data_IF_186974403834
#
_entry.id   IF_186974403834
#
_cell.length_a   1.000
_cell.length_b   1.000
_cell.length_c   1.000
_cell.angle_alpha   90.00
_cell.angle_beta   90.00
_cell.angle_gamma   90.00
#
_symmetry.space_group_name_H-M   'P 1'
#
loop_
_entity.id
_entity.type
_entity.pdbx_description
1 polymer ?
#
# COMPACT_ATOMS: atom_id res chain seq x y z
N UNK A 1 4.87 32.84 -2.14
CA UNK A 1 5.46 32.23 -2.59
C UNK A 1 5.05 31.05 -3.32
N UNK A 2 4.83 30.51 -4.48
CA UNK A 2 4.18 29.66 -4.77
C UNK A 2 5.27 28.21 -5.85
N UNK A 3 5.19 26.90 -5.49
CA UNK A 3 5.85 26.54 -5.72
C UNK A 3 5.24 25.45 -7.04
N UNK A 4 3.62 25.69 -6.45
CA UNK A 4 2.79 24.96 -7.49
C UNK A 4 2.60 25.22 -9.26
N UNK A 5 2.76 23.97 -9.68
CA UNK A 5 2.92 24.00 -11.28
C UNK A 5 3.90 24.52 -12.06
N UNK A 6 4.96 24.90 -11.24
CA UNK A 6 6.05 25.11 -11.80
C UNK A 6 7.16 23.85 -11.81
N UNK A 7 7.38 22.43 -11.65
CA UNK A 7 7.77 21.47 -12.10
C UNK A 7 7.12 19.82 -12.17
N UNK A 8 7.68 19.03 -12.84
CA UNK A 8 7.16 18.17 -12.81
C UNK A 8 8.36 16.53 -12.22
N UNK A 9 7.30 15.75 -11.84
CA UNK A 9 8.26 14.62 -11.10
C UNK A 9 8.00 13.27 -12.32
N UNK A 10 9.38 13.02 -12.06
CA UNK A 10 9.02 11.50 -12.90
C UNK A 10 9.60 10.01 -12.35
N UNK A 11 8.47 9.29 -12.34
CA UNK A 11 9.33 7.61 -11.87
C UNK A 11 9.95 6.93 -13.32
N UNK A 12 11.20 6.71 -12.67
CA UNK A 12 11.71 5.74 -13.45
C UNK A 12 12.38 3.96 -12.75
N UNK A 13 12.27 3.30 -13.86
CA UNK A 13 13.06 2.26 -13.66
C UNK A 13 14.38 1.99 -14.15
N UNK A 14 15.05 2.78 -13.62
CA UNK A 14 16.44 2.33 -13.19
C UNK A 14 16.88 2.63 -12.08
N UNK A 15 18.21 2.70 -11.46
CA UNK A 15 19.21 2.43 -10.34
C UNK A 15 19.41 3.80 -10.35
N UNK A 16 19.74 4.31 -9.41
CA UNK A 16 20.69 5.86 -8.95
C UNK A 16 21.66 5.69 -9.90
N UNK A 17 22.72 4.70 -9.89
CA UNK A 17 23.86 4.82 -11.02
C UNK A 17 23.44 4.71 -12.32
N UNK A 18 22.52 3.60 -12.83
CA UNK A 18 22.22 3.69 -14.12
C UNK A 18 21.65 5.46 -14.71
N UNK A 19 20.72 5.92 -13.66
CA UNK A 19 19.90 7.83 -13.95
C UNK A 19 21.17 8.05 -14.04
N UNK A 20 22.50 8.05 -13.34
CA UNK A 20 23.29 9.69 -12.95
C UNK A 20 23.53 10.27 -14.40
N UNK A 21 24.19 9.44 -15.35
CA UNK A 21 24.50 9.53 -16.64
C UNK A 21 23.59 10.45 -17.08
N UNK A 22 22.57 10.74 -17.15
CA UNK A 22 21.12 11.19 -17.91
C UNK A 22 21.07 12.63 -16.78
N UNK A 23 20.68 12.73 -16.07
CA UNK A 23 20.69 13.37 -14.74
C UNK A 23 21.83 14.80 -14.96
N UNK A 24 23.15 14.04 -15.09
CA UNK A 24 24.09 15.38 -15.22
C UNK A 24 24.59 15.94 -16.61
N UNK A 25 23.56 15.58 -17.52
CA UNK A 25 23.42 16.47 -19.00
C UNK A 25 22.90 17.33 -18.48
N UNK A 26 21.62 17.22 -17.44
CA UNK A 26 20.71 18.39 -17.65
C UNK A 26 20.38 19.32 -16.12
N UNK A 27 20.98 20.25 -16.30
CA UNK A 27 20.96 21.20 -15.21
C UNK A 27 19.68 21.67 -14.73
N UNK A 28 19.64 21.85 -13.84
CA UNK A 28 18.30 22.52 -13.11
C UNK A 28 17.07 20.81 -12.79
N UNK A 29 17.17 20.18 -12.96
CA UNK A 29 16.66 18.61 -12.41
C UNK A 29 17.52 18.15 -11.75
N UNK A 30 16.68 17.12 -10.62
CA UNK A 30 17.61 16.54 -9.16
C UNK A 30 16.93 15.08 -9.64
N UNK A 31 18.07 14.11 -8.66
CA UNK A 31 17.51 12.66 -8.22
C UNK A 31 16.83 12.97 -6.88
N UNK A 32 15.50 12.96 -7.23
CA UNK A 32 13.96 13.76 -5.66
C UNK A 32 14.56 12.02 -4.78
N UNK A 33 14.25 10.62 -5.43
CA UNK A 33 13.77 9.82 -4.47
C UNK A 33 15.27 8.31 -4.89
N UNK A 34 15.64 7.80 -4.27
CA UNK A 34 16.26 6.32 -4.48
C UNK A 34 15.16 5.44 -3.74
N UNK A 35 14.36 5.07 -4.69
CA UNK A 35 13.36 4.18 -3.93
C UNK A 35 13.64 3.06 -4.22
N UNK A 36 14.28 2.01 -4.87
CA UNK A 36 14.95 1.02 -5.14
C UNK A 36 16.63 0.81 -5.37
N UNK A 37 16.51 -0.53 -5.65
CA UNK A 37 17.90 -0.51 -6.42
C UNK A 37 17.80 -0.14 -7.90
N UNK A 38 16.71 -0.54 -8.28
CA UNK A 38 15.91 -0.36 -10.42
C UNK A 38 14.83 0.51 -10.62
N UNK A 39 14.81 1.56 -9.36
CA UNK A 39 13.35 2.45 -9.18
C UNK A 39 14.08 3.95 -8.53
N UNK A 40 13.82 4.98 -9.45
CA UNK A 40 13.89 6.36 -8.88
C UNK A 40 12.81 7.06 -9.22
N UNK A 41 13.02 8.19 -8.72
CA UNK A 41 12.15 9.52 -8.87
C UNK A 41 13.27 10.92 -9.61
N UNK A 42 13.03 11.41 -10.48
CA UNK A 42 13.64 12.85 -11.13
C UNK A 42 12.12 13.78 -10.60
N UNK A 43 12.92 15.12 -9.99
CA UNK A 43 12.11 15.90 -10.22
C UNK A 43 13.21 17.31 -10.72
N UNK A 44 11.99 18.54 -10.84
CA UNK A 44 12.91 19.58 -11.68
C UNK A 44 11.67 20.81 -12.07
N UNK A 45 12.30 21.33 -12.67
CA UNK A 45 11.58 22.41 -13.76
C UNK A 45 10.98 21.60 -14.96
N UNK A 46 9.96 22.07 -15.04
CA UNK A 46 8.97 21.04 -16.36
C UNK A 46 9.24 20.95 -17.91
N UNK A 47 9.97 22.17 -18.08
CA UNK A 47 10.91 21.81 -19.30
C UNK A 47 12.04 21.11 -19.07
N UNK A 48 12.79 21.19 -18.57
CA UNK A 48 13.85 20.51 -18.06
C UNK A 48 13.68 18.95 -18.05
N UNK A 49 13.23 18.52 -17.21
CA UNK A 49 12.39 17.02 -17.18
C UNK A 49 11.75 16.47 -18.18
N UNK A 50 10.85 17.56 -19.10
CA UNK A 50 10.45 16.72 -20.51
C UNK A 50 11.95 16.47 -21.41
N UNK A 51 12.82 17.76 -21.13
CA UNK A 51 13.83 17.13 -21.86
C UNK A 51 14.98 15.75 -21.59
N UNK A 52 14.99 16.01 -20.23
CA UNK A 52 15.55 14.33 -19.67
C UNK A 52 15.22 13.53 -20.02
N UNK A 53 13.53 13.35 -20.20
CA UNK A 53 12.35 12.14 -20.91
C UNK A 53 13.40 11.89 -22.08
N UNK A 54 12.94 12.70 -22.61
CA UNK A 54 13.26 13.08 -24.34
C UNK A 54 14.67 12.44 -24.76
N UNK A 55 15.40 12.70 -24.04
CA UNK A 55 17.39 11.89 -23.81
C UNK A 55 17.23 10.54 -23.53
N UNK A 56 16.91 10.02 -22.37
CA UNK A 56 16.84 9.05 -22.09
C UNK A 56 16.25 7.85 -22.46
N UNK A 57 14.42 8.21 -22.64
CA UNK A 57 13.55 7.49 -23.81
C UNK A 57 14.84 7.24 -24.96
N UNK A 58 15.51 7.74 -25.80
CA UNK A 58 15.70 7.90 -27.00
C UNK A 58 17.01 6.56 -26.64
N UNK A 59 17.76 7.05 -25.60
CA UNK A 59 18.68 5.84 -25.35
C UNK A 59 18.16 4.41 -24.63
N UNK A 60 17.34 4.27 -24.10
CA UNK A 60 17.19 3.59 -22.64
C UNK A 60 15.46 3.05 -23.42
N UNK A 61 14.93 2.59 -24.70
CA UNK A 61 13.40 2.69 -24.88
C UNK A 61 12.82 1.75 -24.63
N UNK A 62 13.26 0.97 -23.50
CA UNK A 62 12.60 -0.41 -22.85
C UNK A 62 12.24 -0.04 -21.44
N UNK A 63 12.82 1.15 -20.89
CA UNK A 63 13.12 1.61 -19.48
C UNK A 63 11.91 1.97 -19.29
N UNK A 64 11.18 2.03 -18.23
CA UNK A 64 9.62 2.81 -17.62
C UNK A 64 10.28 4.14 -17.38
N UNK A 65 9.40 4.92 -17.88
CA UNK A 65 9.11 6.38 -17.24
C UNK A 65 7.80 6.72 -17.50
N UNK A 66 7.23 7.16 -16.41
CA UNK A 66 6.11 7.80 -15.95
C UNK A 66 6.30 9.12 -15.21
N UNK A 67 5.50 10.50 -15.99
CA UNK A 67 5.00 11.52 -15.47
C UNK A 67 4.22 11.11 -13.96
N UNK A 68 4.25 11.49 -13.11
CA UNK A 68 3.97 11.87 -11.68
C UNK A 68 2.49 12.79 -11.94
N UNK A 69 1.41 12.83 -11.46
CA UNK A 69 0.23 13.64 -11.34
C UNK A 69 0.39 14.39 -10.19
N UNK A 70 1.58 15.13 -9.85
CA UNK A 70 1.93 15.79 -8.43
C UNK A 70 1.81 17.19 -8.92
N UNK A 71 1.62 18.24 -8.37
CA UNK A 71 1.16 19.77 -8.35
C UNK A 71 2.80 20.37 -7.96
N UNK A 72 3.52 19.80 -7.32
CA UNK A 72 4.55 20.21 -6.77
C UNK A 72 6.01 19.25 -6.48
N UNK A 73 7.23 19.75 -7.12
CA UNK A 73 8.44 19.09 -7.29
C UNK A 73 9.04 19.06 -6.45
N UNK A 74 8.65 18.13 -5.35
CA UNK A 74 9.51 18.20 -3.76
C UNK A 74 11.28 17.86 -4.17
N UNK A 75 12.18 17.80 -3.19
CA UNK A 75 13.19 17.41 -3.20
C UNK A 75 14.22 18.12 -4.50
N UNK A 76 13.72 18.99 -4.71
CA UNK A 76 13.97 19.78 -6.48
C UNK A 76 15.03 21.23 -5.79
N UNK A 77 15.48 21.88 -6.67
CA UNK A 77 15.78 23.34 -6.57
C UNK A 77 14.67 24.38 -6.18
N UNK A 78 13.58 23.67 -6.66
CA UNK A 78 12.34 24.54 -5.99
C UNK A 78 12.01 24.80 -4.75
N UNK A 79 12.72 23.67 -3.37
CA UNK A 79 12.31 23.70 -2.37
C UNK A 79 13.27 24.41 -1.23
N UNK A 80 14.46 24.52 -2.05
CA UNK A 80 15.50 25.55 -1.63
C UNK A 80 14.98 26.91 -1.29
N UNK A 81 14.40 27.66 -2.06
CA UNK A 81 13.83 29.06 -1.94
C UNK A 81 12.73 28.64 -0.98
N UNK A 82 12.02 28.02 0.01
CA UNK A 82 10.93 27.64 0.46
C UNK A 82 11.85 27.10 2.37
N UNK A 83 12.53 26.96 1.74
CA UNK A 83 13.63 25.92 3.05
C UNK A 83 13.49 26.84 4.60
N UNK A 84 14.32 27.75 4.39
CA UNK A 84 14.30 28.81 5.24
C UNK A 84 12.85 29.63 6.01
N UNK A 85 11.95 29.72 5.37
CA UNK A 85 10.48 29.96 5.65
C UNK A 85 10.06 28.68 6.58
N UNK A 86 9.86 27.32 5.86
CA UNK A 86 9.35 26.68 6.48
C UNK A 86 10.30 25.99 7.74
N UNK A 87 11.75 25.92 7.85
CA UNK A 87 12.40 25.90 9.16
C UNK A 87 11.90 27.10 10.17
N UNK A 88 11.72 28.25 9.55
CA UNK A 88 11.10 29.28 10.87
C UNK A 88 9.86 28.85 11.76
N UNK A 89 8.93 28.50 10.44
CA UNK A 89 7.80 28.30 10.98
C UNK A 89 7.69 26.80 11.75
N UNK A 90 8.21 25.91 11.10
CA UNK A 90 8.44 25.00 12.03
C UNK A 90 9.24 24.85 13.36
N UNK A 91 10.02 25.67 13.53
CA UNK A 91 10.68 25.71 14.57
C UNK A 91 9.84 25.28 16.04
N UNK A 92 8.51 26.53 16.07
CA UNK A 92 7.78 26.68 17.38
C UNK A 92 6.89 25.13 17.51
N UNK A 93 7.06 24.31 16.28
CA UNK A 93 6.15 23.06 16.45
C UNK A 93 6.93 21.61 16.62
N UNK A 94 8.22 22.16 16.75
CA UNK A 94 9.07 20.84 16.51
C UNK A 94 9.62 20.26 18.46
N UNK A 95 8.73 19.52 18.99
CA UNK A 95 9.20 19.20 20.09
C UNK A 95 9.51 17.68 20.49
N UNK A 96 10.65 17.86 21.16
CA UNK A 96 11.89 16.46 21.63
C UNK A 96 11.59 16.05 22.49
N UNK A 97 10.82 14.10 21.97
CA UNK A 97 10.73 13.48 23.46
C UNK A 97 12.23 13.17 24.22
N UNK A 98 12.24 12.50 25.25
CA UNK A 98 13.36 11.84 26.04
C UNK A 98 13.52 10.48 25.41
N UNK A 99 12.78 9.89 24.72
CA UNK A 99 13.42 8.47 24.03
C UNK A 99 12.38 8.77 22.72
N UNK A 100 12.54 7.87 21.98
CA UNK A 100 12.27 6.99 21.03
C UNK A 100 12.76 5.87 20.20
N UNK A 101 11.36 4.80 19.73
CA UNK A 101 11.88 3.42 18.54
C UNK A 101 13.03 4.44 17.83
N UNK A 102 13.79 3.63 17.56
CA UNK A 102 15.10 3.89 15.86
C UNK A 102 14.47 4.25 14.98
N UNK A 103 14.50 5.40 14.40
CA UNK A 103 13.79 5.77 12.72
C UNK A 103 14.68 5.97 12.35
N UNK A 104 14.58 4.88 10.62
CA UNK A 104 15.53 5.11 9.55
C UNK A 104 15.40 6.09 8.62
N UNK A 105 16.51 6.92 8.82
CA UNK A 105 16.60 8.10 8.31
C UNK A 105 16.51 7.92 6.69
N UNK A 106 15.60 8.32 5.68
CA UNK A 106 15.54 8.06 4.47
C UNK A 106 16.58 9.49 3.96
N UNK A 107 17.27 10.38 4.89
CA UNK A 107 18.08 11.36 4.29
C UNK A 107 19.32 11.53 4.46
N UNK A 108 19.70 10.52 5.46
CA UNK A 108 21.56 9.78 6.21
C UNK A 108 21.34 8.62 5.83
N UNK A 109 20.01 7.68 5.82
CA UNK A 109 20.35 6.10 5.56
C UNK A 109 20.87 5.32 6.05
N UNK A 110 20.58 5.93 8.05
CA UNK A 110 21.32 5.60 9.02
C UNK A 110 19.83 5.47 9.85
N UNK A 111 20.16 4.94 11.32
CA UNK A 111 19.18 4.91 12.46
C UNK A 111 19.93 5.99 13.22
N UNK A 112 18.42 6.94 13.73
CA UNK A 112 18.34 7.88 14.49
C UNK A 112 17.68 7.37 15.88
N UNK A 113 18.65 7.24 16.68
CA UNK A 113 17.83 7.08 17.92
C UNK A 113 17.93 8.05 19.02
N UNK A 114 18.79 9.15 18.75
CA UNK A 114 18.83 10.42 19.89
C UNK A 114 17.48 11.34 19.35
N UNK A 115 16.04 11.85 20.04
CA UNK A 115 15.18 12.56 19.43
C UNK A 115 15.88 14.03 18.78
N UNK A 116 16.75 14.21 19.64
CA UNK A 116 17.26 15.81 19.72
C UNK A 116 17.79 15.86 17.68
N UNK A 117 17.90 14.69 17.16
CA UNK A 117 18.66 14.97 15.74
C UNK A 117 17.70 14.98 15.17
N UNK A 118 16.31 15.01 15.36
CA UNK A 118 14.99 15.52 14.82
C UNK A 118 14.50 16.83 15.01
N UNK A 119 15.08 17.81 14.56
CA UNK A 119 15.37 19.27 14.84
C UNK A 119 14.29 19.71 13.27
N UNK A 120 14.14 21.17 13.50
CA UNK A 120 13.45 21.86 12.40
C UNK A 120 14.36 21.93 11.27
N UNK A 121 15.67 21.97 11.37
CA UNK A 121 16.41 21.74 10.11
C UNK A 121 16.59 20.54 9.45
N UNK A 122 16.58 19.31 10.56
CA UNK A 122 16.37 18.12 10.16
C UNK A 122 14.81 17.83 9.43
N UNK A 123 14.00 18.57 9.31
CA UNK A 123 12.43 18.98 8.70
C UNK A 123 12.99 19.57 7.25
N UNK A 124 13.45 20.49 7.39
CA UNK A 124 14.24 21.29 5.72
C UNK A 124 14.85 19.92 5.94
N UNK A 125 15.98 19.59 5.96
CA UNK A 125 16.92 19.06 5.10
C UNK A 125 15.36 17.91 4.32
N UNK A 126 15.13 17.05 5.21
CA UNK A 126 14.08 16.31 4.43
C UNK A 126 13.03 17.12 3.47
N UNK A 127 12.39 17.99 3.17
CA UNK A 127 12.17 18.77 2.29
C UNK A 127 13.02 19.02 1.04
N UNK A 128 14.13 18.92 1.01
CA UNK A 128 15.13 19.38 0.05
C UNK A 128 15.74 18.27 -0.46
N UNK A 129 16.25 17.45 0.54
CA UNK A 129 17.66 16.54 0.12
C UNK A 129 16.47 15.13 -0.58
N UNK A 130 17.47 14.55 -1.44
CA UNK A 130 17.30 13.36 -2.00
C UNK A 130 16.57 12.10 -0.97
N UNK A 131 15.92 11.39 -1.31
CA UNK A 131 15.17 10.52 -0.13
C UNK A 131 15.75 9.26 -0.45
N UNK A 132 16.95 8.67 0.12
CA UNK A 132 17.76 7.38 0.60
C UNK A 132 16.78 6.42 0.93
N UNK A 133 15.54 6.08 0.06
CA UNK A 133 14.68 5.04 0.86
C UNK A 133 15.53 3.94 0.55
N UNK A 134 15.70 3.46 -1.02
CA UNK A 134 16.79 2.14 -0.71
C UNK A 134 17.57 1.99 0.58
N UNK A 135 18.38 2.57 0.46
CA UNK A 135 19.77 2.78 1.58
C UNK A 135 18.86 3.02 2.90
N UNK A 136 18.18 3.44 3.40
CA UNK A 136 17.22 3.33 4.99
C UNK A 136 17.10 2.08 5.08
N UNK A 137 16.17 1.21 4.20
CA UNK A 137 15.75 -0.06 4.53
C UNK A 137 16.56 -1.03 4.45
N UNK A 138 17.83 -1.03 3.53
CA UNK A 138 19.26 -1.97 3.68
C UNK A 138 19.82 -1.96 5.01
N UNK A 139 19.86 -0.73 5.46
CA UNK A 139 20.33 -0.36 6.98
C UNK A 139 19.07 -0.85 7.74
N UNK A 140 17.98 -0.87 7.62
CA UNK A 140 16.95 -1.70 8.56
C UNK A 140 17.58 -3.10 8.27
N UNK A 141 17.76 -4.06 7.29
CA UNK A 141 18.21 -5.12 7.62
C UNK A 141 19.96 -5.89 8.07
N UNK A 142 20.64 -4.37 7.52
CA UNK A 142 22.34 -5.10 8.63
C UNK A 142 21.83 -4.36 10.25
N UNK A 143 20.92 -3.59 10.64
CA UNK A 143 20.71 -3.50 12.23
C UNK A 143 20.14 -4.46 12.90
N UNK A 144 19.15 -5.58 12.05
CA UNK A 144 18.19 -6.60 12.77
C UNK A 144 18.40 -7.54 11.46
N UNK A 145 18.86 -8.76 11.72
CA UNK A 145 19.35 -9.78 11.03
C UNK A 145 18.11 -10.76 10.94
N UNK A 146 16.75 -10.41 11.60
CA UNK A 146 15.79 -11.65 12.00
C UNK A 146 14.60 -11.44 10.95
N UNK A 147 13.41 -12.24 10.82
CA UNK A 147 12.49 -11.92 9.63
C UNK A 147 11.74 -10.64 9.66
N UNK A 148 11.48 -10.01 9.20
CA UNK A 148 11.07 -8.57 8.85
C UNK A 148 9.84 -8.96 8.42
N UNK A 149 8.47 -7.63 9.31
CA UNK A 149 7.57 -7.44 8.47
C UNK A 149 7.60 -6.22 8.90
N UNK A 150 6.93 -5.75 7.25
CA UNK A 150 7.03 -3.88 7.08
C UNK A 150 5.56 -4.02 6.79
N UNK A 151 4.85 -3.01 7.85
CA UNK A 151 3.56 -2.53 7.51
C UNK A 151 3.45 -0.81 7.54
N UNK A 152 3.40 -0.56 5.80
CA UNK A 152 2.89 0.54 5.52
C UNK A 152 1.23 1.22 6.17
N UNK A 153 1.95 1.72 6.40
CA UNK A 153 0.96 2.70 7.02
C UNK A 153 0.38 4.40 6.40
N UNK A 154 -0.79 4.18 5.41
CA UNK A 154 -1.02 5.08 4.42
C UNK A 154 -2.35 3.77 3.77
N UNK A 155 -2.43 5.63 2.96
CA UNK A 155 -4.12 5.54 2.09
C UNK A 155 -4.25 4.33 1.39
N UNK A 156 -3.02 3.84 0.90
CA UNK A 156 -2.48 3.14 -0.58
C UNK A 156 -1.44 2.40 -0.02
N UNK A 157 -1.18 0.96 -0.66
CA UNK A 157 0.13 0.50 -1.03
C UNK A 157 1.27 1.14 -1.48
N UNK A 158 1.69 2.53 -1.66
CA UNK A 158 2.48 3.00 -2.30
C UNK A 158 3.94 2.63 -2.57
N UNK A 159 4.44 1.94 -1.37
CA UNK A 159 5.49 1.48 -0.95
C UNK A 159 5.67 -0.02 -1.63
N UNK A 160 4.73 -0.90 -1.98
CA UNK A 160 4.71 -2.20 -2.37
C UNK A 160 5.58 -2.33 -3.51
N UNK A 161 5.62 -1.61 -4.53
CA UNK A 161 6.48 -2.04 -5.57
C UNK A 161 7.84 -1.74 -5.12
N UNK A 162 8.84 -0.57 -4.87
CA UNK A 162 10.06 -0.09 -4.29
C UNK A 162 10.52 -1.29 -3.33
N UNK A 163 9.66 -1.86 -2.06
CA UNK A 163 9.73 -2.54 -1.14
C UNK A 163 10.13 -3.78 -1.93
N UNK A 164 8.92 -4.48 -3.06
CA UNK A 164 9.47 -5.92 -3.25
C UNK A 164 11.00 -5.85 -3.99
N UNK A 165 11.06 -4.75 -4.93
CA UNK A 165 12.49 -5.10 -5.28
C UNK A 165 13.52 -5.03 -4.41
N UNK A 166 13.56 -4.34 -3.08
CA UNK A 166 14.11 -3.85 -2.14
C UNK A 166 14.53 -5.61 -1.73
N UNK A 167 13.08 -5.87 -1.45
CA UNK A 167 13.41 -7.46 -0.82
C UNK A 167 14.32 -8.42 -1.32
N UNK A 168 13.88 -8.60 -3.02
CA UNK A 168 14.87 -9.22 -3.72
C UNK A 168 16.14 -9.19 -3.70
N UNK A 169 16.82 -8.15 -3.13
CA UNK A 169 18.25 -8.50 -3.05
C UNK A 169 18.71 -8.86 -1.66
N UNK A 170 17.70 -8.65 -0.68
CA UNK A 170 17.76 -9.42 0.66
C UNK A 170 18.56 -10.92 0.73
N UNK A 171 19.38 -11.21 1.34
CA UNK A 171 20.04 -12.18 1.50
C UNK A 171 20.36 -13.27 3.04
N UNK A 172 19.05 -12.56 3.72
CA UNK A 172 19.12 -13.53 5.02
C UNK A 172 18.21 -14.63 4.61
N UNK A 173 18.22 -15.30 5.68
CA UNK A 173 16.92 -16.27 6.08
C UNK A 173 15.99 -16.30 4.98
N UNK A 174 15.15 -15.47 5.89
CA UNK A 174 13.23 -15.54 5.44
C UNK A 174 13.16 -14.11 5.04
N UNK A 175 12.29 -14.81 4.53
CA UNK A 175 11.61 -12.92 2.88
C UNK A 175 11.30 -12.24 3.43
N UNK A 176 11.71 -10.97 3.41
CA UNK A 176 10.39 -10.11 4.35
C UNK A 176 9.11 -10.18 3.71
N UNK A 177 8.47 -10.18 5.04
CA UNK A 177 6.48 -9.65 4.72
C UNK A 177 5.98 -8.13 4.39
N UNK A 178 5.78 -7.83 3.83
CA UNK A 178 4.77 -6.57 3.28
C UNK A 178 3.68 -6.44 3.84
N UNK A 179 3.22 -5.69 4.32
CA UNK A 179 1.53 -5.60 4.81
C UNK A 179 0.95 -3.93 4.49
N UNK A 180 -0.02 -3.71 3.65
CA UNK A 180 -0.61 -2.61 3.78
C UNK A 180 -0.88 -2.15 4.58
N UNK A 181 -1.40 -1.14 5.03
CA UNK A 181 -3.14 -0.52 5.86
C UNK A 181 -4.11 -0.55 5.17
N UNK A 182 -4.11 0.52 3.67
CA UNK A 182 -4.89 0.53 3.39
C UNK A 182 -5.09 0.04 1.59
N UNK A 183 -6.21 0.08 0.63
CA UNK A 183 -5.42 -0.64 -0.66
C UNK A 183 -6.64 0.31 -1.11
N UNK A 184 -6.61 1.09 -2.54
CA UNK A 184 -7.52 1.41 -3.28
C UNK A 184 -8.20 0.09 -4.22
N UNK A 185 -9.77 0.83 -4.31
CA UNK A 185 -10.18 -0.55 -5.11
C UNK A 185 -9.85 -1.90 -5.05
N UNK A 186 -9.84 -2.71 -4.16
CA UNK A 186 -9.28 -3.91 -3.26
C UNK A 186 -10.85 -3.94 -2.86
N UNK A 187 -11.97 -5.17 -3.08
CA UNK A 187 -12.78 -6.06 -2.71
C UNK A 187 -12.28 -7.73 -2.82
N UNK A 188 -11.86 -7.79 -1.69
CA UNK A 188 -11.25 -9.31 -2.05
C UNK A 188 -12.08 -10.29 -2.33
N UNK A 189 -12.59 -10.87 -3.23
CA UNK A 189 -12.91 -12.18 -3.54
C UNK A 189 -13.40 -13.10 -4.91
N UNK A 190 -12.93 -14.10 -5.31
CA UNK A 190 -13.50 -14.46 -6.49
C UNK A 190 -13.09 -15.72 -6.95
N UNK A 191 -13.76 -17.16 -6.99
CA UNK A 191 -13.41 -18.56 -7.81
C UNK A 191 -14.64 -18.55 -8.71
N UNK A 192 -14.06 -19.39 -9.48
CA UNK A 192 -15.48 -19.53 -11.04
C UNK A 192 -16.44 -21.18 -10.68
N UNK A 193 -17.68 -20.88 -11.04
CA UNK A 193 -18.67 -21.93 -11.22
C UNK A 193 -18.40 -23.10 -12.16
N UNK A 194 -18.83 -24.27 -12.21
CA UNK A 194 -19.10 -24.86 -13.51
C UNK A 194 -20.92 -25.40 -12.64
N UNK A 195 -21.72 -25.76 -14.03
CA UNK A 195 -22.69 -26.39 -14.01
C UNK A 195 -23.71 -26.36 -12.60
N UNK A 196 -24.93 -25.69 -12.71
CA UNK A 196 -26.46 -26.28 -12.40
C UNK A 196 -27.51 -24.87 -12.51
N UNK A 197 -28.12 -25.48 -13.37
CA UNK A 197 -29.37 -24.96 -14.20
C UNK A 197 -30.13 -24.86 -13.51
N UNK A 198 -30.52 -22.84 -13.47
CA UNK A 198 -31.92 -22.06 -13.42
C UNK A 198 -31.47 -20.87 -13.73
N UNK A 199 -32.54 -20.05 -14.39
CA UNK A 199 -31.95 -18.60 -14.19
C UNK A 199 -31.61 -17.90 -12.95
N UNK A 200 -30.68 -18.20 -12.52
CA UNK A 200 -30.04 -17.45 -11.91
C UNK A 200 -29.93 -15.53 -12.05
N UNK A 201 -30.23 -15.12 -10.75
CA UNK A 201 -30.06 -13.74 -10.76
C UNK A 201 -28.72 -14.09 -10.73
N UNK A 202 -27.97 -13.44 -11.63
CA UNK A 202 -26.43 -12.95 -11.32
C UNK A 202 -26.37 -11.83 -10.30
N UNK A 203 -25.06 -12.39 -9.69
CA UNK A 203 -24.98 -11.51 -8.06
C UNK A 203 -23.64 -11.47 -7.88
N UNK A 204 -22.87 -10.25 -7.83
CA UNK A 204 -21.81 -9.75 -7.79
C UNK A 204 -21.24 -10.34 -6.15
N UNK A 205 -20.40 -10.75 -5.50
CA UNK A 205 -20.21 -10.83 -3.98
C UNK A 205 -19.51 -9.66 -3.84
N UNK A 206 -19.71 -9.70 -2.76
CA UNK A 206 -19.80 -7.68 -2.16
C UNK A 206 -18.63 -8.26 -0.41
N UNK A 207 -19.32 -9.65 -0.07
CA UNK A 207 -18.46 -9.65 1.19
C UNK A 207 -18.69 -11.69 1.60
N UNK A 208 -18.04 -11.93 2.84
CA UNK A 208 -17.84 -13.01 3.09
C UNK A 208 -17.32 -13.06 4.37
N UNK A 209 -18.42 -13.51 5.75
CA UNK A 209 -18.03 -12.66 6.74
C UNK A 209 -17.16 -14.33 7.40
N UNK A 210 -17.34 -15.10 7.39
CA UNK A 210 -16.62 -16.58 7.19
C UNK A 210 -16.27 -17.32 6.83
N UNK A 211 -15.09 -17.79 6.61
CA UNK A 211 -14.88 -18.85 5.39
C UNK A 211 -14.07 -20.09 6.26
N UNK A 212 -14.05 -21.34 5.74
CA UNK A 212 -13.10 -22.35 6.09
C UNK A 212 -12.95 -22.97 5.13
N UNK A 213 -11.97 -23.20 5.12
CA UNK A 213 -11.30 -24.54 4.05
C UNK A 213 -10.44 -25.34 4.40
N UNK A 214 -10.56 -26.79 3.88
CA UNK A 214 -9.98 -28.22 4.77
C UNK A 214 -9.46 -28.98 3.00
N UNK A 215 -8.83 -29.96 3.73
CA UNK A 215 -8.14 -30.75 2.24
C UNK A 215 -9.57 -31.37 2.14
N UNK A 216 -10.00 -31.10 0.82
CA UNK A 216 -11.25 -31.75 0.58
C UNK A 216 -10.72 -33.26 -0.37
N UNK A 217 -11.83 -34.13 -1.26
CA UNK A 217 -11.39 -35.14 -2.11
C UNK A 217 -12.37 -34.94 -3.21
N UNK A 218 -12.13 -35.93 -4.19
CA UNK A 218 -12.84 -35.84 -5.52
C UNK A 218 -14.24 -36.40 -5.63
N UNK A 219 -15.26 -36.39 -4.09
CA UNK A 219 -16.31 -36.67 -4.20
C UNK A 219 -16.63 -35.91 -3.30
N UNK A 220 -17.53 -34.83 -3.29
CA UNK A 220 -18.11 -33.59 -1.79
C UNK A 220 -19.54 -32.91 -2.45
N UNK A 221 -20.53 -33.22 -1.38
CA UNK A 221 -21.62 -32.57 -1.17
C UNK A 221 -21.94 -30.94 -0.57
N UNK A 222 -22.27 -30.48 -1.78
CA UNK A 222 -22.54 -28.97 -1.37
C UNK A 222 -24.05 -28.61 -0.20
N UNK A 223 -24.29 -28.12 0.60
CA UNK A 223 -25.31 -27.71 0.97
C UNK A 223 -25.20 -26.25 0.91
N UNK A 224 -25.82 -25.65 0.56
CA UNK A 224 -26.28 -23.73 0.47
C UNK A 224 -27.92 -23.38 0.57
N UNK A 225 -27.22 -22.18 1.38
CA UNK A 225 -28.89 -21.66 2.11
C UNK A 225 -29.23 -19.63 1.38
N UNK A 226 -29.82 -19.06 0.15
CA UNK A 226 -29.53 -18.08 0.00
C UNK A 226 -31.05 -17.26 0.44
N UNK A 227 -30.25 -15.95 0.75
CA UNK A 227 -31.94 -14.95 1.35
C UNK A 227 -31.83 -13.90 0.41
N UNK A 228 -32.90 -13.11 0.21
CA UNK A 228 -33.08 -11.66 -0.38
C UNK A 228 -33.35 -11.19 0.85
N UNK A 229 -32.56 -9.66 0.87
CA UNK A 229 -32.62 -8.85 1.82
C UNK A 229 -33.37 -7.54 1.23
N UNK A 230 -33.41 -6.62 1.69
CA UNK A 230 -34.07 -5.51 1.46
C UNK A 230 -32.46 -4.54 0.34
N UNK A 231 -33.20 -3.83 -0.67
CA UNK A 231 -32.34 -2.76 -1.73
C UNK A 231 -31.37 -3.94 -2.64
N UNK A 232 -31.80 -5.50 -2.99
CA UNK A 232 -31.15 -6.04 -4.15
C UNK A 232 -29.50 -6.36 -3.32
N UNK A 233 -29.67 -6.77 -2.18
CA UNK A 233 -28.94 -7.55 -1.47
C UNK A 233 -29.15 -8.81 -1.37
N UNK A 234 -28.43 -9.96 -1.60
CA UNK A 234 -28.44 -11.15 -1.06
C UNK A 234 -27.44 -11.82 -0.45
N UNK A 235 -28.14 -12.56 0.60
CA UNK A 235 -27.12 -13.10 1.95
C UNK A 235 -27.20 -14.87 1.86
N UNK A 236 -26.21 -15.73 1.92
CA UNK A 236 -26.08 -16.70 1.68
C UNK A 236 -24.71 -17.06 2.30
N UNK A 237 -25.11 -18.59 2.92
CA UNK A 237 -24.34 -19.98 3.65
C UNK A 237 -24.61 -20.89 2.54
N UNK A 238 -23.16 -21.48 2.59
CA UNK A 238 -22.57 -22.46 2.15
C UNK A 238 -21.80 -23.37 2.45
N UNK A 239 -21.98 -24.69 2.65
CA UNK A 239 -21.34 -25.84 3.08
C UNK A 239 -20.71 -26.94 2.24
N UNK A 240 -19.61 -27.41 2.21
CA UNK A 240 -19.22 -28.52 1.47
C UNK A 240 -18.74 -29.49 2.23
N UNK A 241 -19.11 -30.90 2.39
CA UNK A 241 -18.90 -31.77 3.20
C UNK A 241 -18.28 -33.17 1.85
N UNK A 242 -17.11 -33.89 3.22
CA UNK A 242 -16.85 -35.14 2.51
C UNK A 242 -17.08 -35.87 3.41
N UNK A 243 -18.15 -36.46 3.27
CA UNK A 243 -19.07 -37.54 4.57
C UNK A 243 -19.07 -36.56 4.79
N UNK A 244 -19.13 -37.19 6.62
CA UNK A 244 -19.59 -36.30 7.89
C UNK A 244 -18.91 -34.62 7.83
N UNK A 245 -17.59 -34.78 7.08
CA UNK A 245 -16.23 -33.79 7.65
C UNK A 245 -16.88 -32.69 6.58
N UNK A 246 -16.79 -31.36 7.53
CA UNK A 246 -16.63 -30.18 7.03
C UNK A 246 -15.64 -29.87 6.18
N UNK A 247 -15.42 -29.66 4.83
CA UNK A 247 -14.33 -29.87 4.20
C UNK A 247 -14.18 -28.23 3.48
N UNK A 248 -15.48 -26.99 2.92
CA UNK A 248 -15.42 -25.76 2.72
C UNK A 248 -16.92 -25.32 4.09
N UNK A 249 -16.90 -24.08 4.43
CA UNK A 249 -17.73 -23.56 5.14
C UNK A 249 -17.70 -21.95 4.66
N UNK A 250 -19.01 -21.39 4.21
CA UNK A 250 -19.24 -19.87 4.03
C UNK A 250 -20.12 -19.57 4.52
N UNK A 251 -20.23 -18.42 5.66
CA UNK A 251 -21.08 -18.28 6.19
C UNK A 251 -21.37 -16.79 6.05
N UNK A 252 -22.61 -16.00 5.97
CA UNK A 252 -22.69 -14.89 5.62
C UNK A 252 -22.05 -13.98 4.61
N UNK A 253 -22.07 -15.20 3.15
CA UNK A 253 -21.54 -14.23 2.15
C UNK A 253 -22.58 -13.20 1.65
N UNK A 254 -22.45 -12.50 0.71
CA UNK A 254 -23.26 -11.12 0.37
C UNK A 254 -22.84 -10.92 -0.35
N UNK A 255 -24.09 -10.55 -1.70
CA UNK A 255 -24.07 -10.26 -2.93
C UNK A 255 -24.67 -9.26 -3.41
N UNK A 256 -24.51 -8.43 -4.21
CA UNK A 256 -25.36 -7.43 -5.37
C UNK A 256 -26.22 -8.01 -6.14
N UNK A 257 -27.12 -8.14 -6.13
CA UNK A 257 -27.92 -8.25 -7.21
C UNK A 257 -27.83 -7.32 -8.74
N UNK A 258 -27.42 -8.15 -9.74
CA UNK A 258 -27.50 -7.46 -11.29
C UNK A 258 -28.69 -7.15 -11.81
N UNK A 259 -29.07 -6.24 -12.29
CA UNK A 259 -31.13 -6.35 -12.96
C UNK A 259 -30.12 -6.34 -14.40
N UNK A 260 -30.74 -7.53 -14.92
CA UNK A 260 -30.36 -7.48 -16.38
C UNK A 260 -31.54 -7.09 -17.73
N UNK A 261 -32.04 -6.10 -16.66
CA UNK A 261 -33.33 -5.46 -17.66
C UNK A 261 -32.89 -4.41 -18.85
N UNK A 262 -31.99 -3.87 -18.43
CA UNK A 262 -31.19 -3.03 -19.14
C UNK A 262 -30.66 -3.32 -20.73
N UNK A 263 -31.03 -2.53 -21.98
CA UNK A 263 -31.07 -3.33 -23.33
C UNK A 263 -29.45 -2.44 -23.97
N UNK A 264 -28.23 -2.63 -22.56
CA UNK A 264 -27.03 -2.57 -23.71
C UNK A 264 -26.18 -3.44 -22.97
N UNK A 265 -25.79 -4.39 -24.10
CA UNK A 265 -24.49 -5.09 -23.74
C UNK A 265 -23.30 -4.53 -22.77
N UNK A 266 -23.17 -5.38 -22.03
CA UNK A 266 -22.30 -4.96 -20.73
C UNK A 266 -21.26 -5.65 -21.14
N UNK A 267 -20.16 -4.93 -22.09
CA UNK A 267 -18.96 -5.84 -22.71
C UNK A 267 -18.51 -7.00 -21.65
N UNK A 268 -17.92 -7.71 -22.38
CA UNK A 268 -17.99 -9.35 -21.81
C UNK A 268 -15.99 -9.21 -22.58
N UNK A 269 -15.45 -9.14 -21.70
CA UNK A 269 -14.21 -9.70 -21.88
C UNK A 269 -14.06 -11.28 -22.21
N UNK A 270 -13.75 -11.46 -23.22
CA UNK A 270 -13.31 -12.68 -23.83
C UNK A 270 -12.13 -13.45 -23.35
N UNK A 271 -11.67 -13.90 -22.23
CA UNK A 271 -10.26 -14.79 -22.04
C UNK A 271 -9.94 -16.01 -22.91
N UNK A 272 -8.73 -16.18 -23.37
CA UNK A 272 -8.61 -17.37 -24.45
C UNK A 272 -7.10 -17.88 -23.61
N UNK A 273 -7.61 -19.44 -23.58
CA UNK A 273 -6.41 -20.17 -22.94
C UNK A 273 -5.08 -20.53 -23.53
N UNK A 274 -3.83 -20.00 -23.65
CA UNK A 274 -3.01 -20.38 -24.11
C UNK A 274 -1.77 -21.63 -22.83
N UNK A 275 -1.66 -22.69 -23.51
CA UNK A 275 -0.97 -23.55 -22.33
C UNK A 275 0.38 -23.49 -22.03
N UNK A 276 0.71 -22.70 -20.87
CA UNK A 276 2.01 -22.79 -20.21
C UNK A 276 1.66 -22.26 -18.86
N UNK A 277 1.36 -23.25 -18.05
CA UNK A 277 1.74 -23.37 -16.27
C UNK A 277 2.55 -24.76 -15.96
N UNK A 278 3.82 -24.77 -15.95
CA UNK A 278 4.32 -25.52 -14.97
C UNK A 278 3.82 -25.76 -13.45
N UNK A 279 2.88 -26.69 -13.09
CA UNK A 279 2.84 -26.93 -11.75
C UNK A 279 3.68 -26.95 -10.79
N UNK A 280 4.05 -25.91 -10.00
CA UNK A 280 4.74 -26.59 -8.62
C UNK A 280 4.23 -26.92 -7.60
N UNK A 281 4.47 -28.34 -6.58
CA UNK A 281 3.45 -28.68 -5.74
C UNK A 281 3.18 -27.67 -4.68
N UNK A 282 1.95 -28.15 -4.41
CA UNK A 282 0.82 -27.36 -3.92
C UNK A 282 1.51 -26.86 -2.26
N UNK A 283 2.21 -27.85 -1.70
CA UNK A 283 3.12 -28.00 -0.29
C UNK A 283 3.87 -26.38 -0.03
N UNK A 284 4.66 -26.29 -1.74
CA UNK A 284 5.57 -24.87 -1.43
C UNK A 284 4.73 -23.99 -1.56
N UNK A 285 3.49 -23.87 -1.91
CA UNK A 285 2.58 -22.65 -1.65
C UNK A 285 1.78 -22.28 -1.03
N UNK A 286 2.07 -23.17 0.39
CA UNK A 286 1.08 -23.07 1.22
C UNK A 286 2.37 -23.14 2.16
N UNK A 287 3.03 -21.85 2.76
CA UNK A 287 3.87 -21.84 3.95
C UNK A 287 3.20 -22.09 5.42
N UNK A 288 2.77 -22.74 5.81
CA UNK A 288 2.98 -22.94 7.57
C UNK A 288 4.04 -22.16 8.43
N UNK A 289 3.02 -20.73 8.45
CA UNK A 289 3.87 -20.23 9.20
C UNK A 289 4.46 -21.31 10.81
N UNK A 290 5.51 -21.22 10.57
CA UNK A 290 6.04 -22.12 11.96
C UNK A 290 5.99 -21.18 13.59
N UNK A 291 5.30 -20.51 13.72
CA UNK A 291 5.27 -19.67 14.89
C UNK A 291 3.48 -18.64 14.65
N UNK A 292 2.61 -19.56 14.37
CA UNK A 292 1.41 -18.69 13.83
C UNK A 292 0.93 -17.89 14.71
N UNK A 293 1.36 -18.62 16.47
CA UNK A 293 0.95 -17.27 17.70
C UNK A 293 1.76 -16.05 17.80
N UNK A 294 2.94 -16.21 17.63
CA UNK A 294 4.25 -15.54 16.96
C UNK A 294 3.43 -14.00 16.44
N UNK A 295 2.92 -14.82 14.74
CA UNK A 295 2.35 -13.77 14.00
C UNK A 295 1.58 -13.11 14.63
N UNK A 296 -0.06 -13.74 15.08
CA UNK A 296 -1.20 -13.60 15.89
C UNK A 296 -0.81 -12.35 17.06
N UNK A 297 0.51 -12.57 17.64
CA UNK A 297 0.86 -11.83 18.88
C UNK A 297 0.93 -9.87 18.35
N UNK A 298 1.83 -10.33 17.09
CA UNK A 298 2.39 -9.23 16.32
C UNK A 298 0.99 -8.32 16.03
N UNK A 299 0.57 -8.99 15.16
CA UNK A 299 -0.85 -7.98 14.50
C UNK A 299 -1.70 -7.80 15.64
N UNK A 300 -2.28 -8.58 16.77
CA UNK A 300 -2.62 -8.16 17.76
C UNK A 300 -2.26 -6.86 18.49
N UNK A 301 -0.63 -6.73 18.51
CA UNK A 301 0.25 -5.52 18.77
C UNK A 301 0.19 -4.40 17.67
N UNK A 302 0.06 -4.63 16.83
CA UNK A 302 0.21 -3.69 15.26
C UNK A 302 -1.07 -3.34 15.23
N UNK A 303 -2.03 -4.12 15.81
CA UNK A 303 -4.18 -3.62 15.86
C UNK A 303 -4.34 -2.39 16.85
N UNK A 304 -3.89 -3.00 18.09
CA UNK A 304 -3.48 -2.08 19.26
C UNK A 304 -2.75 -0.51 18.67
N UNK A 305 -1.97 -0.86 18.33
CA UNK A 305 -1.08 0.98 18.14
C UNK A 305 -1.93 2.02 17.18
N UNK A 306 -2.37 1.10 16.14
CA UNK A 306 -3.18 1.73 14.79
C UNK A 306 -3.88 2.36 15.55
N UNK A 307 -5.24 1.28 16.29
CA UNK A 307 -6.35 2.16 17.14
C UNK A 307 -6.03 3.36 17.97
N UNK A 308 -5.05 3.55 18.75
CA UNK A 308 -4.16 4.36 19.44
C UNK A 308 -3.93 5.44 19.07
N UNK A 309 -3.32 5.27 17.18
CA UNK A 309 -2.86 6.52 16.48
C UNK A 309 -4.25 7.26 15.69
N UNK A 310 -5.20 6.57 16.00
CA UNK A 310 -6.22 7.01 15.06
C UNK A 310 -7.07 7.51 15.91
N UNK A 311 -7.66 7.62 17.72
CA UNK A 311 -7.86 7.94 18.49
C UNK A 311 -6.51 9.51 18.95
N UNK A 312 -5.70 9.25 18.84
CA UNK A 312 -4.92 10.53 19.28
C UNK A 312 -4.53 11.45 18.00
N UNK A 313 -4.76 11.33 16.48
CA UNK A 313 -4.85 12.05 15.17
C UNK A 313 -6.06 12.70 15.57
N UNK A 314 -7.60 11.60 15.53
CA UNK A 314 -8.61 12.36 15.70
C UNK A 314 -8.48 13.61 16.65
N UNK A 315 -8.44 13.64 17.94
CA UNK A 315 -8.34 14.25 19.21
C UNK A 315 -7.55 15.52 18.92
N UNK A 316 -6.23 15.25 18.14
CA UNK A 316 -5.66 16.84 17.54
C UNK A 316 -6.42 17.36 16.18
N UNK A 317 -6.86 16.49 15.83
CA UNK A 317 -7.02 17.26 14.33
C UNK A 317 -8.78 17.48 14.27
N UNK A 318 -9.71 17.14 15.79
CA UNK A 318 -10.82 18.07 15.64
C UNK A 318 -11.12 19.14 15.49
N UNK A 319 -10.52 20.19 15.98
CA UNK A 319 -10.81 21.80 15.92
C UNK A 319 -9.84 21.88 14.90
N UNK A 320 -9.51 21.15 13.54
CA UNK A 320 -8.34 22.17 12.95
C UNK A 320 -9.29 22.29 11.78
N UNK A 321 -9.48 23.66 11.62
CA UNK A 321 -10.17 23.63 10.11
C UNK A 321 -9.39 23.60 8.94
N UNK A 322 -9.39 23.11 7.66
CA UNK A 322 -8.14 23.24 6.35
C UNK A 322 -9.11 23.65 5.19
N UNK A 323 -9.01 24.18 4.21
CA UNK A 323 -10.13 24.57 3.01
C UNK A 323 -8.81 23.36 1.85
N UNK A 324 -7.82 23.07 2.29
CA UNK A 324 -7.52 21.68 1.48
C UNK A 324 -8.45 20.70 0.85
N UNK A 325 -9.04 20.71 -0.18
CA UNK A 325 -10.09 19.43 -0.48
C UNK A 325 -9.38 17.56 0.14
N UNK A 326 -8.23 17.21 -0.06
CA UNK A 326 -7.81 16.28 0.41
C UNK A 326 -7.73 15.83 1.65
N UNK A 327 -7.29 17.36 2.69
CA UNK A 327 -7.07 16.86 3.97
C UNK A 327 -8.57 17.16 4.48
N UNK A 328 -9.34 17.75 3.62
CA UNK A 328 -10.89 17.62 4.08
C UNK A 328 -11.63 16.12 4.53
N UNK A 329 -11.26 15.83 3.19
CA UNK A 329 -11.77 13.91 3.33
C UNK A 329 -10.45 13.05 3.78
N UNK A 330 -9.49 13.18 4.03
CA UNK A 330 -9.01 12.52 5.15
C UNK A 330 -9.24 12.56 6.38
N UNK A 331 -9.40 14.47 6.99
CA UNK A 331 -9.83 14.18 8.27
C UNK A 331 -11.35 13.75 8.67
N UNK A 332 -12.34 14.07 7.67
CA UNK A 332 -13.43 13.07 7.60
C UNK A 332 -13.19 11.31 7.83
N UNK A 333 -12.41 10.75 7.27
CA UNK A 333 -12.15 9.58 7.71
C UNK A 333 -11.53 9.06 8.62
N UNK A 334 -10.59 9.99 9.58
CA UNK A 334 -10.27 9.63 10.63
C UNK A 334 -11.22 9.85 11.49
N UNK A 335 -11.86 11.38 11.45
CA UNK A 335 -13.00 10.99 12.27
C UNK A 335 -14.42 10.16 12.23
N UNK A 336 -14.35 9.14 10.95
CA UNK A 336 -15.39 8.31 11.02
C UNK A 336 -14.68 6.93 11.30
N UNK A 337 -13.47 6.85 11.56
CA UNK A 337 -13.06 5.71 11.96
C UNK A 337 -12.98 5.79 13.40
N UNK A 338 -12.28 7.22 13.93
CA UNK A 338 -12.26 7.04 15.21
C UNK A 338 -14.03 6.78 15.84
N UNK A 339 -14.89 7.48 15.68
CA UNK A 339 -15.98 7.26 15.95
C UNK A 339 -16.42 6.08 15.94
N UNK A 340 -16.19 4.93 15.16
CA UNK A 340 -16.25 3.39 14.96
C UNK A 340 -15.40 2.88 16.24
N UNK A 341 -14.72 3.07 16.40
CA UNK A 341 -13.44 2.54 17.82
C UNK A 341 -14.22 2.85 19.08
N UNK A 342 -14.47 4.12 19.35
CA UNK A 342 -14.95 4.62 19.69
C UNK A 342 -16.32 3.84 20.59
N UNK A 343 -17.48 3.96 19.49
CA UNK A 343 -18.73 2.87 19.82
C UNK A 343 -18.03 0.67 19.97
N UNK A 344 -16.26 0.80 19.91
CA UNK A 344 -16.16 -0.84 20.23
C UNK A 344 -16.11 -1.47 18.79
N UNK A 345 -16.00 -1.07 17.91
CA UNK A 345 -16.29 -1.02 16.10
C UNK A 345 -14.68 -1.28 16.11
N UNK A 346 -13.88 -2.07 16.36
CA UNK A 346 -12.45 -1.98 16.02
C UNK A 346 -12.04 -2.66 14.93
N UNK A 347 -12.81 -2.75 13.56
CA UNK A 347 -12.61 -3.40 12.53
C UNK A 347 -11.42 -2.73 11.39
N UNK A 348 -10.23 -2.35 12.16
CA UNK A 348 -9.21 -2.23 11.38
C UNK A 348 -8.30 -3.00 10.85
N UNK A 349 -7.80 -4.29 11.54
CA UNK A 349 -7.65 -5.89 11.00
C UNK A 349 -8.68 -6.50 10.77
N UNK A 350 -9.31 -7.40 10.25
CA UNK A 350 -10.03 -8.28 10.91
C UNK A 350 -9.40 -9.09 11.64
N UNK A 351 -10.84 -9.69 12.62
CA UNK A 351 -10.48 -10.51 13.50
C UNK A 351 -10.31 -11.69 13.24
N UNK A 352 -9.15 -12.18 13.71
CA UNK A 352 -8.18 -13.62 13.51
C UNK A 352 -9.67 -15.12 13.52
#
# INVERSE_FOLDING_TARGET
MYCSGLGAVVAVGLGREEIAPYISRVNGIALACENSPTSTTISGYQDLVAHFLGLAQKEQPETFFRELRVRIAYHSHHMLSLGAAYETLTKHHVETNREMVPMFSTITGKAIRDPTELDESYFRRNLESLVLFNQAIQSVFEHHPEPHAFLEVGQHSALSGPLQQIFATYRGKNRPVYIPTLMRNIVQCGIHKRDYASPGQEAIPAAIEKLSVAVGSSVMRLGSQCRSLASGILSGDATLLQGDKVVLSISKATFFSVDTTGDEPVSITEVRWEPDVELFPAVDMIKRAKDYQACLDVLAFCDKIAILKILEIDSHTRDVDTQIPHLIKWKGWIHAQAHKIREGKNNIFPES
#
